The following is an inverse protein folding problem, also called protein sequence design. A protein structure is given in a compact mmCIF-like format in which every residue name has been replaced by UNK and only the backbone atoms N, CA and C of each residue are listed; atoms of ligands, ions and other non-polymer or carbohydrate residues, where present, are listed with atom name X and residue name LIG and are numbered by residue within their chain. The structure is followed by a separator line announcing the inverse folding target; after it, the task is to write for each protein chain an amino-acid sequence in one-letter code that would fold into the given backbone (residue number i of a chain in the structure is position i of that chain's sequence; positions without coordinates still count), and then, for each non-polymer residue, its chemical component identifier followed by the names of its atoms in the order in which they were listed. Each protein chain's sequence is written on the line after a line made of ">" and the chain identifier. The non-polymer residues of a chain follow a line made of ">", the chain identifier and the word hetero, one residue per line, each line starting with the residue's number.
data_IF_053727032904
#
_entry.id   IF_053727032904
#
_cell.length_a   1.000
_cell.length_b   1.000
_cell.length_c   1.000
_cell.angle_alpha   90.00
_cell.angle_beta   90.00
_cell.angle_gamma   90.00
#
_symmetry.space_group_name_H-M   'P 1'
#
loop_
_entity.id
_entity.type
_entity.pdbx_description
1 polymer ?
#
# COMPACT_ATOMS: atom_id res chain seq x y z
N UNK A 1 2.73 -2.57 -29.35
CA UNK A 1 3.61 -2.28 -30.03
C UNK A 1 4.80 -2.17 -29.34
N UNK A 2 5.41 -3.90 -28.57
CA UNK A 2 6.55 -3.94 -27.98
C UNK A 2 7.90 -4.33 -29.11
N UNK A 3 8.70 -3.31 -29.25
CA UNK A 3 9.86 -4.07 -30.13
C UNK A 3 11.32 -3.87 -29.33
N UNK A 4 11.37 -5.29 -29.15
CA UNK A 4 13.12 -5.80 -28.43
C UNK A 4 13.91 -5.14 -29.73
N UNK A 5 14.85 -4.89 -29.60
CA UNK A 5 16.17 -4.66 -30.08
C UNK A 5 17.45 -5.53 -29.45
N UNK A 6 17.54 -6.44 -30.04
CA UNK A 6 19.18 -7.29 -29.60
C UNK A 6 20.09 -6.02 -30.25
N UNK A 7 20.61 -5.14 -30.03
CA UNK A 7 21.60 -4.49 -30.93
C UNK A 7 21.60 -2.56 -30.43
N UNK A 8 22.75 -1.97 -30.63
CA UNK A 8 23.07 -0.28 -30.58
C UNK A 8 22.32 -0.17 -31.59
N UNK A 9 21.33 0.27 -31.74
CA UNK A 9 20.62 1.11 -32.80
C UNK A 9 19.69 2.10 -31.85
N UNK A 10 19.64 3.42 -32.42
CA UNK A 10 18.93 4.65 -32.36
C UNK A 10 17.49 4.27 -32.38
N UNK A 11 16.53 4.41 -31.85
CA UNK A 11 15.23 4.19 -31.96
C UNK A 11 14.53 5.71 -32.08
N UNK A 12 14.49 5.92 -33.74
CA UNK A 12 13.41 7.05 -34.02
C UNK A 12 11.70 7.23 -33.98
N UNK A 13 11.02 7.97 -32.55
CA UNK A 13 9.63 8.07 -33.02
C UNK A 13 9.71 8.55 -33.64
N UNK A 14 8.31 8.85 -35.06
CA UNK A 14 7.55 9.35 -34.96
C UNK A 14 6.35 9.34 -35.45
N UNK A 15 5.60 10.72 -35.39
CA UNK A 15 4.02 10.42 -35.03
C UNK A 15 3.60 10.04 -36.67
N UNK A 16 4.31 9.26 -37.74
CA UNK A 16 3.48 8.66 -38.76
C UNK A 16 3.27 7.03 -37.95
N UNK A 17 4.08 7.17 -36.72
CA UNK A 17 3.84 5.37 -36.21
C UNK A 17 2.49 5.28 -35.35
N UNK A 18 1.95 6.40 -34.89
CA UNK A 18 0.48 6.71 -34.51
C UNK A 18 -0.49 6.26 -36.05
N UNK A 19 -1.25 5.04 -35.65
CA UNK A 19 -2.57 5.00 -36.49
C UNK A 19 -3.37 5.82 -35.88
N UNK A 20 -3.83 6.90 -37.00
CA UNK A 20 -5.17 7.18 -36.16
C UNK A 20 -6.09 6.36 -36.60
N UNK A 21 -6.47 5.55 -35.12
CA UNK A 21 -7.90 4.92 -34.88
C UNK A 21 -9.08 5.82 -35.37
N UNK A 22 -10.04 4.57 -35.32
CA UNK A 22 -11.34 5.94 -35.00
C UNK A 22 -11.69 4.94 -33.45
N UNK A 23 -11.11 5.99 -32.41
CA UNK A 23 -11.00 5.85 -31.06
C UNK A 23 -12.22 6.60 -30.63
N UNK A 24 -13.59 6.42 -31.37
CA UNK A 24 -14.75 6.87 -31.08
C UNK A 24 -15.35 6.16 -30.27
N UNK A 25 -14.99 4.90 -29.97
CA UNK A 25 -15.68 4.00 -29.11
C UNK A 25 -14.93 3.99 -27.38
N UNK A 26 -15.60 5.18 -26.87
CA UNK A 26 -15.76 5.42 -25.41
C UNK A 26 -16.77 4.58 -24.37
N UNK A 27 -16.18 3.26 -24.02
CA UNK A 27 -17.15 2.27 -23.28
C UNK A 27 -17.46 3.17 -21.94
N UNK A 28 -18.42 4.53 -21.66
CA UNK A 28 -18.87 4.24 -20.47
C UNK A 28 -19.77 3.91 -19.86
N UNK A 29 -19.88 2.98 -18.85
CA UNK A 29 -21.23 2.76 -18.21
C UNK A 29 -21.78 3.48 -17.74
N UNK A 30 -23.13 3.82 -18.73
CA UNK A 30 -23.85 4.63 -18.41
C UNK A 30 -25.05 3.88 -17.90
N UNK A 31 -24.29 3.98 -16.46
CA UNK A 31 -25.94 3.47 -15.19
C UNK A 31 -25.50 5.17 -14.73
N UNK A 32 -27.42 5.72 -15.19
CA UNK A 32 -27.62 6.65 -14.00
C UNK A 32 -27.81 5.60 -12.85
N UNK A 33 -27.17 5.12 -12.01
CA UNK A 33 -27.29 4.98 -10.45
C UNK A 33 -27.73 5.87 -10.70
N UNK A 34 -29.07 5.91 -9.47
CA UNK A 34 -29.57 6.35 -8.61
C UNK A 34 -28.52 6.56 -7.27
N UNK A 35 -28.27 7.75 -7.16
CA UNK A 35 -27.36 7.96 -6.15
C UNK A 35 -28.04 7.30 -4.66
N UNK A 36 -28.07 5.86 -4.99
CA UNK A 36 -28.02 5.65 -3.78
C UNK A 36 -26.77 6.29 -2.18
N UNK A 37 -27.04 7.04 -1.36
CA UNK A 37 -26.50 7.55 -0.54
C UNK A 37 -25.28 6.78 -0.71
N UNK A 38 -24.05 7.35 -1.11
CA UNK A 38 -23.06 6.41 -0.32
C UNK A 38 -22.60 6.20 0.59
N UNK A 39 -23.37 4.65 1.27
CA UNK A 39 -22.69 3.83 2.80
C UNK A 39 -21.61 5.17 2.92
N UNK A 40 -21.44 5.52 3.52
CA UNK A 40 -20.30 6.36 4.53
C UNK A 40 -19.64 4.62 4.58
N UNK A 41 -18.86 4.31 3.55
CA UNK A 41 -18.07 3.17 4.04
C UNK A 41 -17.16 3.67 5.61
N UNK A 42 -17.07 3.28 6.43
CA UNK A 42 -16.40 3.85 7.79
C UNK A 42 -15.23 3.02 7.38
N UNK A 43 -14.11 4.19 7.03
CA UNK A 43 -12.89 3.53 6.63
C UNK A 43 -11.93 4.32 7.98
N UNK A 44 -11.20 3.00 8.56
CA UNK A 44 -10.05 3.08 9.59
C UNK A 44 -8.76 2.94 8.74
N UNK A 45 -7.78 3.47 8.80
CA UNK A 45 -6.73 3.96 8.47
C UNK A 45 -5.60 4.23 8.64
N UNK A 46 -4.64 3.56 9.38
CA UNK A 46 -3.02 3.88 9.81
C UNK A 46 -2.53 3.82 8.43
N UNK A 47 -1.35 5.03 7.93
CA UNK A 47 -0.28 5.26 7.70
C UNK A 47 1.20 4.67 7.84
N UNK A 48 1.85 3.75 8.15
CA UNK A 48 2.88 3.65 8.76
C UNK A 48 4.29 3.93 7.53
N UNK A 49 4.88 4.88 8.47
CA UNK A 49 6.38 5.36 7.21
C UNK A 49 7.49 4.95 7.62
N UNK A 50 8.42 3.94 7.26
CA UNK A 50 9.93 4.18 7.75
C UNK A 50 10.67 5.04 7.08
N UNK A 51 11.47 5.67 7.43
CA UNK A 51 12.53 6.66 7.11
C UNK A 51 13.58 6.22 8.16
N UNK A 52 14.77 7.04 7.24
CA UNK A 52 16.13 7.55 7.74
C UNK A 52 16.54 8.93 7.63
N UNK A 53 17.93 9.60 8.34
CA UNK A 53 18.39 10.75 7.95
C UNK A 53 19.02 11.05 6.57
N UNK A 54 19.28 9.60 5.80
CA UNK A 54 20.00 10.15 4.64
C UNK A 54 18.77 9.95 3.37
N UNK A 55 17.41 9.78 4.28
CA UNK A 55 16.48 9.98 3.16
C UNK A 55 16.34 9.04 2.31
N UNK A 56 16.07 8.00 2.92
CA UNK A 56 15.31 6.24 2.70
C UNK A 56 13.83 6.46 2.99
N UNK A 57 12.99 6.11 2.45
CA UNK A 57 11.57 6.55 2.87
C UNK A 57 10.97 5.35 1.82
N UNK A 58 9.85 4.17 2.74
CA UNK A 58 9.06 3.41 2.42
C UNK A 58 7.96 3.40 3.20
N UNK A 59 6.47 3.37 2.88
CA UNK A 59 5.08 3.66 3.54
C UNK A 59 4.49 2.24 3.29
N UNK A 60 3.74 1.89 4.02
CA UNK A 60 2.74 0.56 4.52
C UNK A 60 1.19 1.21 4.77
N UNK A 61 0.33 0.70 5.05
CA UNK A 61 -0.73 0.77 4.73
C UNK A 61 -1.94 0.00 5.62
N UNK A 62 -2.14 -0.10 6.84
CA UNK A 62 -3.15 -0.70 7.69
C UNK A 62 -4.26 -0.28 7.36
N UNK A 63 -5.47 -0.68 7.21
CA UNK A 63 -7.12 -0.64 6.89
C UNK A 63 -7.99 -1.04 7.32
N UNK A 64 -8.73 -1.13 7.94
CA UNK A 64 -10.08 -2.02 8.67
C UNK A 64 -11.29 -1.80 8.07
N UNK A 65 -12.06 -2.34 7.61
CA UNK A 65 -12.98 -1.73 6.67
C UNK A 65 -14.37 -3.34 6.61
N UNK A 66 -15.02 -2.74 6.29
CA UNK A 66 -16.10 -4.20 6.19
C UNK A 66 -15.74 -4.92 5.25
N UNK A 67 -16.75 -6.36 5.60
CA UNK A 67 -16.46 -7.39 4.14
C UNK A 67 -14.77 -7.44 3.86
N UNK A 68 -14.13 -7.08 4.82
CA UNK A 68 -12.20 -7.35 4.94
C UNK A 68 -12.39 -8.80 5.71
N UNK A 69 -10.90 -9.87 5.14
CA UNK A 69 -11.15 -10.04 6.27
C UNK A 69 -9.46 -10.54 7.00
N UNK A 70 -9.29 -11.07 7.78
CA UNK A 70 -8.14 -11.16 8.60
C UNK A 70 -6.62 -11.71 8.31
N UNK A 71 -7.52 -12.46 7.35
CA UNK A 71 -6.28 -13.78 6.39
C UNK A 71 -6.41 -12.85 4.99
N UNK A 72 -5.33 -13.12 4.04
CA UNK A 72 -5.07 -12.67 2.54
C UNK A 72 -6.20 -12.62 1.91
N UNK A 73 -6.60 -11.24 1.93
CA UNK A 73 -7.93 -10.70 0.94
C UNK A 73 -7.34 -10.05 -0.35
N UNK A 74 -7.61 -10.88 -1.20
CA UNK A 74 -7.36 -10.32 -2.74
C UNK A 74 -8.21 -9.27 -3.12
N UNK A 75 -9.10 -8.47 -2.53
CA UNK A 75 -9.72 -7.76 -2.85
C UNK A 75 -9.58 -6.34 -2.30
N UNK A 76 -8.47 -6.66 -0.86
CA UNK A 76 -8.13 -5.61 -0.44
C UNK A 76 -6.60 -5.32 -0.20
N UNK A 77 -5.81 -6.60 -0.24
CA UNK A 77 -4.47 -6.86 0.16
C UNK A 77 -3.64 -6.28 -1.40
N UNK A 78 -2.65 -5.75 -0.54
CA UNK A 78 -1.93 -5.51 -1.90
C UNK A 78 -0.20 -6.18 -1.69
N UNK A 79 0.31 -7.39 -2.39
CA UNK A 79 1.08 -7.41 -1.86
C UNK A 79 2.78 -6.70 -2.04
N UNK A 80 3.50 -6.87 -1.34
CA UNK A 80 4.96 -5.90 -1.75
C UNK A 80 5.37 -6.13 -2.94
N UNK A 81 6.12 -6.13 -4.21
CA UNK A 81 6.96 -6.29 -5.28
C UNK A 81 8.31 -6.50 -4.32
N UNK A 82 8.62 -5.65 -3.65
CA UNK A 82 9.96 -5.52 -3.50
C UNK A 82 11.02 -4.57 -3.90
N UNK A 83 10.13 -3.58 -4.91
CA UNK A 83 10.49 -2.74 -5.78
C UNK A 83 11.66 -2.00 -6.22
N UNK A 84 11.95 -1.80 -4.43
CA UNK A 84 13.35 -0.41 -3.94
C UNK A 84 14.33 -1.12 -3.53
N UNK A 85 15.36 -0.97 -4.21
CA UNK A 85 16.54 -1.84 -3.99
C UNK A 85 17.27 -1.35 -2.59
N UNK A 86 16.86 -0.58 -1.72
CA UNK A 86 17.56 0.06 -0.69
C UNK A 86 16.74 -0.16 0.58
N UNK A 87 15.42 -0.39 0.28
CA UNK A 87 14.68 -0.40 1.42
C UNK A 87 13.10 -0.75 1.42
N UNK A 88 12.30 -1.67 2.18
CA UNK A 88 11.38 -2.02 1.96
C UNK A 88 10.33 -2.24 3.67
N UNK A 89 8.84 -2.00 3.53
CA UNK A 89 8.61 -1.95 4.65
C UNK A 89 7.22 -2.42 4.64
N UNK A 90 6.03 -3.17 4.90
CA UNK A 90 5.70 -4.04 5.45
C UNK A 90 5.22 -4.98 6.38
N UNK A 91 3.60 -5.33 6.34
CA UNK A 91 2.88 -6.07 7.04
C UNK A 91 3.44 -7.66 6.52
N UNK A 92 3.17 -8.35 7.34
CA UNK A 92 3.45 -9.93 7.07
C UNK A 92 1.99 -10.68 7.53
N UNK A 93 1.81 -11.16 6.40
CA UNK A 93 0.44 -12.07 6.69
C UNK A 93 0.30 -13.67 5.54
N UNK A 94 0.47 -14.47 6.21
CA UNK A 94 -0.11 -15.62 5.37
C UNK A 94 1.18 -16.12 4.80
N UNK A 95 2.37 -15.74 5.11
CA UNK A 95 3.33 -15.92 4.10
C UNK A 95 3.56 -14.43 2.82
N UNK A 96 2.79 -14.05 3.66
CA UNK A 96 3.22 -12.94 2.07
C UNK A 96 3.26 -11.38 3.11
N UNK A 97 3.96 -10.50 1.88
CA UNK A 97 4.44 -9.07 2.65
C UNK A 97 3.16 -8.29 2.02
N UNK A 98 3.11 -7.42 2.25
CA UNK A 98 1.69 -6.78 1.85
C UNK A 98 2.46 -5.17 2.24
N UNK A 99 2.06 -4.36 1.14
CA UNK A 99 2.28 -2.76 1.13
C UNK A 99 0.77 -2.62 1.85
N UNK A 100 0.07 -2.53 1.40
CA UNK A 100 -1.53 -2.38 1.66
C UNK A 100 -2.17 -3.78 2.07
N UNK A 101 -2.63 -3.55 3.55
CA UNK A 101 -3.16 -4.92 4.74
C UNK A 101 -5.24 -4.41 5.20
N UNK A 102 -5.51 -4.63 4.24
CA UNK A 102 -7.23 -4.85 4.77
C UNK A 102 -7.39 -6.04 5.87
N UNK A 103 -8.09 -5.48 6.97
CA UNK A 103 -8.55 -5.49 8.65
C UNK A 103 -10.02 -6.01 8.31
N UNK A 104 -10.28 -6.63 8.66
CA UNK A 104 -12.04 -7.32 9.32
C UNK A 104 -12.64 -5.90 10.43
N UNK A 105 -13.98 -5.43 9.98
CA UNK A 105 -14.73 -5.01 11.17
C UNK A 105 -15.61 -6.15 11.45
N UNK A 106 -15.88 -5.91 13.13
CA UNK A 106 -15.31 -4.84 14.14
C UNK A 106 -14.28 -5.02 14.50
N UNK A 107 -13.54 -3.30 14.43
CA UNK A 107 -12.04 -3.53 15.14
C UNK A 107 -11.89 -4.19 16.41
N UNK A 108 -10.91 -4.95 17.02
CA UNK A 108 -10.07 -5.84 18.25
C UNK A 108 -9.34 -4.59 18.68
N UNK A 109 -9.39 -3.98 19.87
CA UNK A 109 -8.52 -3.50 20.45
C UNK A 109 -7.18 -3.80 20.81
N UNK A 110 -7.37 -5.16 20.74
CA UNK A 110 -6.03 -5.94 20.62
C UNK A 110 -5.45 -6.99 19.50
N UNK A 111 -5.91 -5.89 18.23
CA UNK A 111 -5.11 -7.03 16.76
C UNK A 111 -3.58 -6.20 16.92
N UNK A 112 -3.34 -7.28 16.54
CA UNK A 112 -1.88 -7.69 16.64
C UNK A 112 -1.58 -7.55 15.22
N UNK A 113 -0.44 -7.07 14.51
CA UNK A 113 0.19 -6.72 12.90
C UNK A 113 1.59 -7.12 13.17
N UNK A 114 1.83 -8.03 12.42
CA UNK A 114 3.71 -8.16 12.30
C UNK A 114 3.84 -7.47 11.27
N UNK A 115 4.98 -6.42 11.34
CA UNK A 115 5.59 -5.82 10.57
C UNK A 115 6.79 -6.24 10.52
N UNK A 116 7.40 -5.78 9.21
CA UNK A 116 8.67 -6.43 8.28
C UNK A 116 9.36 -5.44 8.23
N UNK A 117 10.73 -4.92 7.80
CA UNK A 117 10.97 -4.26 7.28
C UNK A 117 12.78 -4.74 6.35
N UNK A 118 13.22 -4.48 5.35
CA UNK A 118 14.64 -4.57 4.87
C UNK A 118 15.45 -3.58 4.36
N UNK A 119 17.01 -3.34 4.84
CA UNK A 119 17.40 -2.39 4.00
C UNK A 119 19.13 -3.39 3.59
N UNK A 120 19.28 -2.84 2.78
CA UNK A 120 20.66 -2.27 2.23
C UNK A 120 21.74 -1.24 2.94
N UNK A 121 20.91 -0.56 3.43
CA UNK A 121 21.64 1.01 4.14
C UNK A 121 21.76 0.68 5.75
N UNK A 122 22.62 0.78 6.79
CA UNK A 122 23.08 0.71 7.31
C UNK A 122 23.00 1.96 7.96
N UNK A 123 22.00 2.05 9.65
CA UNK A 123 21.71 2.78 10.24
C UNK A 123 20.74 2.76 11.07
N UNK A 124 19.77 3.89 11.52
CA UNK A 124 19.30 3.72 12.35
C UNK A 124 17.95 4.02 11.23
N UNK A 125 16.89 3.53 11.78
CA UNK A 125 15.66 4.04 10.90
C UNK A 125 14.67 4.26 12.22
N UNK A 126 13.47 5.16 11.66
CA UNK A 126 12.65 5.49 12.99
C UNK A 126 10.75 4.80 12.27
N UNK A 127 10.18 4.61 12.99
CA UNK A 127 8.40 4.03 12.28
C UNK A 127 7.38 5.18 13.15
N UNK A 128 6.93 6.10 12.11
CA UNK A 128 5.94 7.08 12.81
C UNK A 128 4.82 6.85 11.78
N UNK A 129 3.82 7.77 12.46
CA UNK A 129 2.32 7.01 11.70
C UNK A 129 2.60 8.85 10.84
N UNK A 130 2.28 8.48 9.22
CA UNK A 130 2.14 9.60 8.68
C UNK A 130 0.80 10.31 8.54
N UNK A 131 -0.41 9.06 8.31
CA UNK A 131 -2.05 10.17 8.18
C UNK A 131 -2.69 9.44 9.15
N UNK A 132 -3.74 9.33 9.38
CA UNK A 132 -4.83 8.63 10.17
C UNK A 132 -6.11 8.84 9.86
N UNK A 133 -7.38 7.95 9.40
CA UNK A 133 -8.48 7.80 9.40
C UNK A 133 -9.41 7.42 10.66
N UNK A 134 -10.61 8.06 10.72
CA UNK A 134 -11.71 7.27 11.67
C UNK A 134 -11.48 7.08 13.13
N UNK A 135 -11.24 5.82 13.20
CA UNK A 135 -11.08 5.71 14.68
C UNK A 135 -9.49 5.73 15.11
N UNK A 136 -8.85 5.54 14.34
CA UNK A 136 -7.51 6.08 14.49
C UNK A 136 -6.87 7.76 15.00
N UNK A 137 -7.95 8.36 14.86
CA UNK A 137 -8.14 9.89 15.24
C UNK A 137 -8.08 10.10 16.81
N UNK A 138 -8.47 9.04 17.53
CA UNK A 138 -8.24 8.71 18.33
C UNK A 138 -7.90 7.54 19.41
N UNK A 139 -7.49 6.75 18.57
CA UNK A 139 -7.26 5.31 18.70
C UNK A 139 -5.52 5.22 19.19
N UNK A 140 -5.08 5.12 20.18
CA UNK A 140 -3.44 5.01 20.27
C UNK A 140 -3.43 3.59 19.45
N UNK A 141 -1.81 3.86 19.06
CA UNK A 141 -1.47 2.95 17.91
C UNK A 141 0.14 2.74 18.24
N UNK A 142 0.27 1.04 18.75
CA UNK A 142 2.00 0.82 19.65
C UNK A 142 2.47 0.13 18.47
N UNK A 143 3.65 0.40 18.64
CA UNK A 143 5.10 -0.15 18.00
C UNK A 143 5.84 -1.55 18.95
N UNK A 144 5.70 -2.26 18.98
CA UNK A 144 6.60 -3.08 19.65
C UNK A 144 8.11 -3.70 18.87
N UNK A 145 9.29 -3.55 19.07
CA UNK A 145 10.19 -4.00 19.01
C UNK A 145 10.86 -5.41 19.63
N UNK A 146 10.49 -6.12 18.95
CA UNK A 146 10.61 -7.62 19.86
C UNK A 146 12.32 -7.60 19.99
N UNK A 147 12.89 -7.07 19.76
CA UNK A 147 14.59 -7.48 19.64
C UNK A 147 14.80 -6.97 21.00
N UNK A 148 14.42 -5.62 21.20
CA UNK A 148 14.78 -5.03 22.84
C UNK A 148 14.03 -5.36 23.74
N UNK A 149 12.23 -5.86 23.32
CA UNK A 149 11.20 -6.28 24.37
C UNK A 149 10.68 -4.86 24.41
N UNK A 150 10.71 -3.36 23.79
CA UNK A 150 10.34 -2.18 24.37
C UNK A 150 9.08 -1.94 23.27
N UNK A 151 8.53 -1.01 23.68
CA UNK A 151 7.12 -0.74 23.59
C UNK A 151 6.82 0.70 23.50
N UNK A 152 6.57 1.68 22.43
CA UNK A 152 6.45 2.84 22.01
C UNK A 152 4.92 3.30 21.22
N UNK A 153 4.30 3.81 21.86
CA UNK A 153 3.27 4.90 20.87
C UNK A 153 3.15 5.31 20.64
N UNK A 154 3.26 5.37 18.97
CA UNK A 154 3.43 6.22 17.89
C UNK A 154 2.80 7.81 17.54
#
# INVERSE_FOLDING_TARGET
>A
ITGRISGTGTILFNNNMRKAGQNSSFFKFSTKKNRKQLEVVDKHRVWLSLSNAKGAFKQTLLGYVANATNGYDNSFDGESFDGNQFIDFYSVNEDKNLTIQGRALPFDENDEVSLGFSSTIEGAFSIDIDEVDGLFASQDVFIEDKNTNSIKNL
#
